data_IF_968388710757
#
_entry.id   IF_968388710757
#
_cell.length_a   1.000
_cell.length_b   1.000
_cell.length_c   1.000
_cell.angle_alpha   90.00
_cell.angle_beta   90.00
_cell.angle_gamma   90.00
#
_symmetry.space_group_name_H-M   'P 1'
#
loop_
_entity.id
_entity.type
_entity.pdbx_description
1 polymer ?
#
# COMPACT_ATOMS: atom_id res chain seq x y z
N UNK A 1 6.08 2.97 0.01
CA UNK A 1 5.13 2.58 -0.96
C UNK A 1 3.62 2.86 -1.43
N UNK A 2 3.06 3.07 -1.93
CA UNK A 2 2.19 3.70 -3.25
C UNK A 2 1.34 2.58 -3.85
N UNK A 3 0.28 2.74 -4.35
CA UNK A 3 -0.53 2.01 -4.88
C UNK A 3 -0.03 1.64 -6.73
N UNK A 4 0.26 2.86 -7.22
CA UNK A 4 1.25 3.00 -8.32
C UNK A 4 2.69 2.16 -8.28
N UNK A 5 3.65 2.29 -7.46
CA UNK A 5 4.92 1.90 -7.37
C UNK A 5 4.67 0.40 -7.22
N UNK A 6 3.79 -0.39 -6.65
CA UNK A 6 3.37 -1.73 -7.05
C UNK A 6 3.05 -2.08 -7.81
N UNK A 7 2.29 -1.38 -8.11
CA UNK A 7 1.39 -1.52 -9.84
C UNK A 7 2.36 -1.57 -10.67
N UNK A 8 3.53 -0.29 -10.97
CA UNK A 8 4.24 -0.69 -12.09
C UNK A 8 5.26 -1.77 -11.57
N UNK A 9 6.02 -2.28 -10.63
CA UNK A 9 6.41 -3.50 -10.36
C UNK A 9 6.13 -4.66 -10.86
N UNK A 10 4.88 -4.69 -10.30
CA UNK A 10 4.11 -6.55 -10.94
C UNK A 10 3.59 -5.91 -12.50
N UNK A 11 3.22 -4.84 -12.76
CA UNK A 11 3.00 -4.68 -14.16
C UNK A 11 1.14 -4.60 -14.27
N UNK A 12 0.43 -4.82 -13.41
CA UNK A 12 -0.83 -4.89 -13.83
C UNK A 12 -1.59 -5.20 -12.10
N UNK A 13 -2.80 -4.31 -11.86
CA UNK A 13 -3.74 -4.48 -10.80
C UNK A 13 -3.85 -5.73 -10.21
N UNK A 14 -4.36 -6.94 -11.67
CA UNK A 14 -4.75 -8.32 -10.99
C UNK A 14 -3.57 -8.69 -10.69
N UNK A 15 -2.10 -9.27 -10.85
CA UNK A 15 -0.97 -9.40 -10.71
C UNK A 15 -0.39 -9.00 -9.22
N UNK A 16 -1.10 -7.50 -9.06
CA UNK A 16 -0.64 -7.41 -7.42
C UNK A 16 -1.69 -8.05 -6.71
N UNK A 17 -2.93 -8.31 -7.06
CA UNK A 17 -4.24 -9.08 -6.74
C UNK A 17 -3.63 -10.10 -5.95
N UNK A 18 -3.00 -11.02 -7.54
CA UNK A 18 -2.53 -12.27 -7.05
C UNK A 18 -1.75 -12.38 -6.08
N UNK A 19 -0.59 -11.84 -5.74
CA UNK A 19 0.60 -11.70 -5.19
C UNK A 19 0.31 -11.55 -3.75
N UNK A 20 -0.89 -10.70 -3.23
CA UNK A 20 -1.38 -10.48 -2.11
C UNK A 20 -2.82 -11.51 -1.88
N UNK A 21 -2.91 -12.27 -2.72
CA UNK A 21 -4.13 -13.57 -2.27
C UNK A 21 -5.52 -12.83 -1.62
N UNK A 22 -5.51 -11.52 -2.60
CA UNK A 22 -6.58 -10.49 -2.58
C UNK A 22 -7.56 -10.22 -3.81
N UNK A 23 -8.53 -9.28 -3.49
CA UNK A 23 -9.42 -9.28 -5.03
C UNK A 23 -8.81 -7.85 -5.87
N UNK A 24 -8.55 -7.64 -7.57
CA UNK A 24 -8.32 -6.54 -7.94
C UNK A 24 -9.06 -5.46 -7.32
N UNK A 25 -10.32 -5.57 -6.82
CA UNK A 25 -11.31 -4.80 -6.39
C UNK A 25 -10.27 -3.71 -4.83
N UNK A 26 -10.22 -4.68 -3.83
CA UNK A 26 -9.43 -4.23 -2.81
C UNK A 26 -8.29 -3.54 -3.10
N UNK A 27 -7.52 -3.94 -4.11
CA UNK A 27 -6.36 -2.88 -4.54
C UNK A 27 -6.79 -1.43 -5.30
N UNK A 28 -8.11 -1.49 -5.90
CA UNK A 28 -8.78 -0.48 -6.45
C UNK A 28 -8.66 0.27 -5.45
N UNK A 29 -9.62 -0.08 -4.68
CA UNK A 29 -10.00 1.02 -3.12
C UNK A 29 -8.73 1.36 -2.40
N UNK A 30 -7.45 1.34 -2.79
CA UNK A 30 -5.76 1.33 -2.14
C UNK A 30 -5.54 2.91 -3.21
N UNK A 31 -5.86 2.80 -4.20
CA UNK A 31 -5.93 4.36 -4.87
C UNK A 31 -6.99 5.51 -4.39
N UNK A 32 -7.92 4.79 -3.47
CA UNK A 32 -8.82 5.87 -3.29
C UNK A 32 -8.36 6.47 -1.59
N UNK A 33 -7.24 5.71 -0.96
CA UNK A 33 -6.88 6.38 0.22
C UNK A 33 -5.57 7.60 0.07
N UNK A 34 -5.71 8.40 1.06
CA UNK A 34 -5.27 9.42 0.66
C UNK A 34 -3.21 9.37 0.66
N UNK A 35 -2.92 9.93 -0.43
CA UNK A 35 -1.42 9.59 -0.58
C UNK A 35 -1.49 8.30 -1.99
N UNK A 36 -2.19 7.60 -2.12
CA UNK A 36 -2.28 5.90 -2.59
C UNK A 36 -1.64 5.55 -1.92
N UNK A 37 -1.60 4.79 -0.81
CA UNK A 37 -0.57 4.54 0.16
C UNK A 37 -0.96 2.97 0.42
N UNK A 38 -0.73 1.96 -0.05
CA UNK A 38 -1.26 0.70 0.25
C UNK A 38 -0.95 0.30 1.96
N UNK A 39 -1.71 0.10 2.27
CA UNK A 39 -2.40 -0.42 3.68
C UNK A 39 -0.54 -0.90 4.74
N UNK A 40 -0.34 -0.17 5.42
CA UNK A 40 1.25 -0.29 6.18
C UNK A 40 1.42 -1.46 6.26
N UNK A 41 0.39 -2.92 6.86
CA UNK A 41 1.01 -4.01 6.96
C UNK A 41 0.41 -4.96 5.45
N UNK A 42 0.51 -4.12 4.67
CA UNK A 42 0.96 -5.26 2.75
C UNK A 42 2.17 -4.61 2.53
N UNK A 43 2.29 -3.24 2.49
CA UNK A 43 3.43 -2.70 2.56
C UNK A 43 4.90 -3.40 3.08
N UNK A 44 4.48 -3.71 4.28
CA UNK A 44 6.05 -4.32 4.97
C UNK A 44 6.07 -5.55 4.13
N UNK A 45 4.95 -6.44 4.28
CA UNK A 45 4.46 -7.67 3.75
C UNK A 45 5.16 -7.71 2.12
N UNK A 46 5.07 -6.68 1.08
CA UNK A 46 5.60 -6.42 -0.03
C UNK A 46 7.18 -6.64 -0.01
N UNK A 47 7.52 -5.43 0.91
CA UNK A 47 8.78 -5.21 0.92
C UNK A 47 9.59 -6.55 1.25
N UNK A 48 9.34 -7.44 2.33
CA UNK A 48 9.39 -8.57 2.95
C UNK A 48 9.68 -9.77 1.55
N UNK A 49 8.34 -10.03 0.87
CA UNK A 49 8.79 -10.29 -0.15
C UNK A 49 9.33 -10.70 -1.59
N UNK A 50 9.24 -9.13 -1.91
CA UNK A 50 10.19 -8.63 -2.77
C UNK A 50 11.76 -8.82 -2.66
N UNK A 51 12.19 -9.47 -1.74
CA UNK A 51 13.30 -8.80 -1.15
C UNK A 51 13.70 -7.35 -0.87
N UNK A 52 13.40 -6.84 -0.92
CA UNK A 52 13.84 -5.37 -0.92
C UNK A 52 13.44 -4.34 -1.78
N UNK A 53 13.24 -5.12 -3.25
CA UNK A 53 13.08 -4.30 -4.82
C UNK A 53 11.72 -3.14 -4.26
N UNK A 54 10.75 -3.62 -3.50
CA UNK A 54 9.71 -2.50 -2.95
C UNK A 54 9.89 -2.19 -1.83
N UNK A 55 10.36 -0.72 -1.14
CA UNK A 55 10.60 -0.15 -0.14
C UNK A 55 9.84 0.41 0.67
N UNK A 56 9.77 -0.38 1.96
CA UNK A 56 8.63 -0.21 2.59
C UNK A 56 9.10 1.39 3.60
N UNK A 57 8.66 2.08 2.96
CA UNK A 57 8.68 3.70 4.22
C UNK A 57 7.71 3.66 5.01
N UNK A 58 8.18 3.70 7.17
CA UNK A 58 7.12 3.73 7.35
C UNK A 58 6.89 5.34 7.86
N UNK A 59 7.26 6.27 7.57
CA UNK A 59 7.18 7.26 7.58
C UNK A 59 6.19 8.10 6.68
N UNK A 60 6.02 7.81 5.39
CA UNK A 60 4.69 7.63 5.16
C UNK A 60 3.69 7.23 5.24
N UNK A 61 3.42 6.41 6.30
CA UNK A 61 2.27 6.04 7.48
C UNK A 61 2.16 6.95 8.99
N UNK A 62 2.99 7.99 8.58
CA UNK A 62 2.88 9.12 10.11
C UNK A 62 1.58 9.33 10.46
N UNK A 63 1.37 9.04 11.75
CA UNK A 63 0.25 9.33 12.63
C UNK A 63 -0.61 9.91 11.81
N UNK A 64 -1.86 9.80 11.91
CA UNK A 64 -3.08 10.66 11.57
C UNK A 64 -3.46 11.27 12.81
N UNK A 65 -2.56 12.11 13.01
CA UNK A 65 -2.94 12.83 13.96
C UNK A 65 -4.86 13.58 13.27
N UNK A 66 -5.57 12.67 14.05
CA UNK A 66 -6.97 13.36 13.46
C UNK A 66 -6.99 14.65 14.02
N UNK A 67 -7.21 15.56 13.62
CA UNK A 67 -7.63 17.28 14.56
C UNK A 67 -9.08 16.73 14.98
N UNK A 68 -9.46 16.12 15.90
CA UNK A 68 -10.55 15.80 16.78
C UNK A 68 -10.73 15.51 17.80
N UNK A 69 -9.76 15.56 19.01
CA UNK A 69 -10.15 15.52 20.50
C UNK A 69 -9.45 17.01 20.95
N UNK A 70 -10.05 17.77 21.11
CA UNK A 70 -10.09 19.11 21.73
C UNK A 70 -11.00 19.35 22.60
N UNK A 71 -11.35 18.37 23.89
CA UNK A 71 -12.96 18.75 24.73
C UNK A 71 -12.94 20.07 25.22
#
# INVERSE_FOLDING_TARGET
MTTDEIEQHFGSTEKVAEFFGITSEAVYQWRNRPGRLIPKGRAAEAAYRTAGELEFNPERYGKNTTPNDQK
#
